data_IF_610436476521
#
_entry.id   IF_610436476521
#
_cell.length_a   1.000
_cell.length_b   1.000
_cell.length_c   1.000
_cell.angle_alpha   90.00
_cell.angle_beta   90.00
_cell.angle_gamma   90.00
#
_symmetry.space_group_name_H-M   'P 1'
#
loop_
_entity.id
_entity.type
_entity.pdbx_description
1 polymer ?
#
# COMPACT_ATOMS: atom_id res chain seq x y z
N UNK A 1 26.20 6.40 11.31
CA UNK A 1 25.72 7.48 10.26
C UNK A 1 24.22 7.22 10.45
N UNK A 2 23.42 8.37 11.04
CA UNK A 2 21.93 7.96 10.33
C UNK A 2 21.82 8.45 9.49
N UNK A 3 21.01 7.29 8.16
CA UNK A 3 21.08 7.67 6.69
C UNK A 3 19.47 8.48 6.15
N UNK A 4 19.59 9.04 6.06
CA UNK A 4 18.42 9.40 5.43
C UNK A 4 17.30 8.83 5.48
N UNK A 5 16.05 8.95 5.88
CA UNK A 5 14.71 7.29 5.82
C UNK A 5 14.54 7.64 4.26
N UNK A 6 15.02 6.45 3.92
CA UNK A 6 14.72 6.05 2.21
C UNK A 6 13.02 6.03 2.04
N UNK A 7 12.62 6.16 0.98
CA UNK A 7 11.19 6.49 0.58
C UNK A 7 11.28 4.97 -0.12
N UNK A 8 10.46 3.71 0.54
CA UNK A 8 10.43 2.72 -0.37
C UNK A 8 8.77 2.32 -0.85
N UNK A 9 7.99 1.62 -2.46
CA UNK A 9 7.16 1.69 -2.49
C UNK A 9 7.05 -0.31 -2.83
N UNK A 10 6.42 -0.64 -1.93
CA UNK A 10 6.24 -2.45 -2.28
C UNK A 10 4.89 -2.21 -2.68
N UNK A 11 4.86 -3.56 -3.73
CA UNK A 11 3.69 -4.12 -4.47
C UNK A 11 3.93 -5.70 -4.38
N UNK A 12 2.59 -6.41 -3.27
CA UNK A 12 2.76 -7.63 -2.87
C UNK A 12 1.33 -8.40 -3.15
N UNK A 13 1.70 -9.62 -3.60
CA UNK A 13 0.45 -10.01 -4.00
C UNK A 13 -0.24 -11.17 -3.36
N UNK A 14 0.70 -10.90 -1.69
CA UNK A 14 0.21 -11.28 -0.64
C UNK A 14 0.22 -10.58 0.61
N UNK A 15 0.00 -11.17 2.07
CA UNK A 15 -0.52 -9.87 3.02
C UNK A 15 0.03 -10.58 4.53
N UNK A 16 1.07 -11.44 4.86
CA UNK A 16 1.52 -12.15 5.80
C UNK A 16 1.45 -10.99 6.47
N UNK A 17 1.40 -11.65 8.26
CA UNK A 17 1.58 -10.44 9.36
C UNK A 17 2.79 -10.20 9.16
N UNK A 18 2.47 -8.42 9.53
CA UNK A 18 3.96 -7.54 9.39
C UNK A 18 5.33 -7.84 8.01
N UNK A 19 4.53 -8.20 7.33
CA UNK A 19 5.78 -8.56 6.17
C UNK A 19 6.66 -7.69 5.63
N UNK A 20 6.17 -6.87 5.53
CA UNK A 20 7.27 -5.16 5.01
C UNK A 20 7.81 -5.08 5.98
N UNK A 21 7.47 -4.82 7.36
CA UNK A 21 8.35 -4.55 8.39
C UNK A 21 9.29 -5.61 8.59
N UNK A 22 9.12 -7.80 8.42
CA UNK A 22 10.29 -8.41 8.66
C UNK A 22 10.70 -8.34 7.67
N UNK A 23 10.77 -7.91 6.51
CA UNK A 23 11.84 -7.68 5.49
C UNK A 23 12.85 -6.55 5.69
N UNK A 24 12.55 -5.34 5.98
CA UNK A 24 12.83 -4.23 6.31
C UNK A 24 14.03 -4.50 7.31
N UNK A 25 13.69 -5.33 9.00
CA UNK A 25 14.26 -5.39 10.15
C UNK A 25 15.50 -6.09 9.32
N UNK A 26 14.92 -6.96 8.82
CA UNK A 26 16.08 -8.16 8.38
C UNK A 26 17.12 -7.78 7.30
N UNK A 27 16.77 -6.74 6.84
CA UNK A 27 18.33 -5.90 6.40
C UNK A 27 18.43 -4.39 7.02
N UNK A 28 18.54 -4.94 8.40
CA UNK A 28 19.05 -3.55 9.70
C UNK A 28 18.51 -2.28 9.34
N UNK A 29 17.06 -2.54 8.69
CA UNK A 29 16.14 -1.26 8.66
C UNK A 29 14.81 -0.61 9.18
N UNK A 30 14.61 -0.02 10.01
CA UNK A 30 13.44 0.27 11.03
C UNK A 30 12.30 0.84 9.99
N UNK A 31 11.24 0.50 10.13
CA UNK A 31 10.22 1.05 9.78
C UNK A 31 9.73 2.37 10.75
N UNK A 32 9.80 3.55 9.99
CA UNK A 32 8.97 4.79 10.95
C UNK A 32 7.66 4.87 10.62
N UNK A 33 7.28 4.60 8.96
CA UNK A 33 5.73 4.76 8.52
C UNK A 33 5.65 3.70 7.44
N UNK A 34 4.18 2.86 7.77
CA UNK A 34 4.02 2.32 6.73
C UNK A 34 2.65 2.70 6.25
N UNK A 35 2.47 2.99 4.99
CA UNK A 35 0.74 3.33 4.39
C UNK A 35 0.66 2.56 3.50
N UNK A 36 -0.82 1.99 3.31
CA UNK A 36 -1.32 1.32 2.57
C UNK A 36 -1.37 2.62 1.38
N UNK A 37 -1.17 2.70 0.34
CA UNK A 37 -2.11 3.75 -0.54
C UNK A 37 -2.81 3.24 -2.01
N UNK A 38 -2.62 1.58 -2.47
CA UNK A 38 -3.22 0.27 -3.37
C UNK A 38 -4.03 -0.07 -2.76
N UNK A 39 -5.10 -0.81 -2.97
CA UNK A 39 -5.82 -2.40 -3.05
C UNK A 39 -5.81 -2.53 -4.32
N UNK A 40 -4.96 -3.28 -4.92
CA UNK A 40 -5.02 -3.75 -6.40
C UNK A 40 -5.07 -2.73 -7.34
N UNK A 41 -5.78 -2.12 -7.90
CA UNK A 41 -6.45 -0.91 -9.15
C UNK A 41 -6.46 0.01 -8.37
N UNK A 42 -7.40 -0.11 -6.98
CA UNK A 42 -7.94 1.37 -6.36
C UNK A 42 -6.65 1.98 -5.66
N UNK A 43 -6.89 2.76 -5.82
CA UNK A 43 -5.87 3.78 -5.29
C UNK A 43 -6.52 4.38 -3.82
N UNK A 44 -6.32 5.27 -2.87
CA UNK A 44 -6.33 5.87 -1.86
C UNK A 44 -6.64 7.27 -2.30
N UNK A 45 -5.90 7.97 -3.37
CA UNK A 45 -5.86 9.37 -3.75
C UNK A 45 -5.67 10.00 -2.45
N UNK A 46 -6.81 10.90 -2.27
CA UNK A 46 -6.90 12.36 -1.68
C UNK A 46 -7.62 12.03 -0.09
N UNK A 47 -8.40 10.35 -0.03
CA UNK A 47 -8.96 10.48 1.00
C UNK A 47 -8.00 10.52 2.42
N UNK A 48 -9.05 11.45 3.16
CA UNK A 48 -8.03 12.13 4.52
C UNK A 48 -8.34 10.78 5.35
N UNK A 49 -7.18 10.91 6.42
CA UNK A 49 -6.96 9.95 7.43
C UNK A 49 -8.03 9.79 8.47
N UNK A 50 -8.79 8.59 8.51
CA UNK A 50 -9.85 8.59 9.55
C UNK A 50 -11.33 8.60 8.66
N UNK A 51 -11.02 8.89 7.32
CA UNK A 51 -12.29 9.10 6.85
C UNK A 51 -12.67 7.73 5.73
N UNK A 52 -13.95 8.08 5.46
CA UNK A 52 -14.47 7.24 4.10
C UNK A 52 -15.37 7.67 3.17
N UNK A 53 -15.36 7.01 2.15
CA UNK A 53 -16.34 7.43 1.37
C UNK A 53 -16.79 6.24 0.25
N UNK A 54 -18.04 6.25 -0.13
CA UNK A 54 -18.36 5.29 -0.91
C UNK A 54 -17.78 5.17 -2.91
N UNK A 55 -17.49 3.99 -3.05
CA UNK A 55 -17.03 3.86 -4.07
C UNK A 55 -17.80 4.09 -5.37
N UNK A 56 -17.14 4.62 -6.49
CA UNK A 56 -18.00 4.82 -7.61
C UNK A 56 -18.15 3.63 -8.62
N UNK A 57 -18.89 2.86 -9.10
CA UNK A 57 -19.33 1.86 -10.04
C UNK A 57 -18.13 1.37 -10.48
N UNK A 58 -17.14 2.17 -11.41
CA UNK A 58 -16.06 2.07 -11.73
C UNK A 58 -14.88 1.48 -11.02
N UNK A 59 -14.84 2.63 -10.05
CA UNK A 59 -14.08 1.61 -8.80
C UNK A 59 -14.18 0.65 -7.87
N UNK A 60 -15.62 0.22 -8.18
CA UNK A 60 -16.19 -1.07 -7.52
C UNK A 60 -15.96 -2.16 -8.28
N UNK A 61 -15.77 -2.00 -9.68
CA UNK A 61 -15.45 -3.11 -10.54
C UNK A 61 -13.58 -3.21 -10.58
N UNK A 62 -13.29 -1.95 -10.36
CA UNK A 62 -11.71 -2.10 -9.88
C UNK A 62 -11.46 -3.35 -8.39
N UNK A 63 -12.23 -2.87 -7.55
CA UNK A 63 -11.76 -3.44 -6.23
C UNK A 63 -12.18 -4.98 -6.20
N UNK A 64 -13.23 -5.34 -7.15
CA UNK A 64 -13.56 -6.66 -7.85
C UNK A 64 -12.38 -7.68 -8.25
N UNK A 65 -11.34 -6.67 -8.49
CA UNK A 65 -10.45 -7.56 -9.67
C UNK A 65 -10.83 -7.81 -11.11
N UNK A 66 -11.81 -7.62 -11.42
CA UNK A 66 -12.54 -7.13 -12.58
C UNK A 66 -12.08 -6.98 -13.63
N UNK A 67 -11.21 -5.88 -13.10
CA UNK A 67 -10.21 -5.38 -14.08
C UNK A 67 -8.62 -5.06 -13.84
N UNK A 68 -7.65 -5.54 -15.21
CA UNK A 68 -6.62 -5.59 -14.67
C UNK A 68 -5.80 -4.29 -14.52
N UNK A 69 -5.20 -3.83 -13.61
CA UNK A 69 -4.02 -3.01 -13.66
C UNK A 69 -3.48 -2.50 -15.16
N UNK A 70 -3.15 -1.80 -15.74
CA UNK A 70 -2.05 -1.31 -16.43
C UNK A 70 -0.73 -0.95 -15.65
N UNK A 71 0.39 -1.30 -15.82
CA UNK A 71 1.37 -1.00 -14.98
C UNK A 71 1.79 0.52 -14.63
#
# INVERSE_FOLDING_TARGET
>A
RAEAPGRYIFILGEGKNREIRRILEALDNRTRRLKRIAVGALRLGGLPMGRWRKLSPAEALLALGRVRNPD
#
